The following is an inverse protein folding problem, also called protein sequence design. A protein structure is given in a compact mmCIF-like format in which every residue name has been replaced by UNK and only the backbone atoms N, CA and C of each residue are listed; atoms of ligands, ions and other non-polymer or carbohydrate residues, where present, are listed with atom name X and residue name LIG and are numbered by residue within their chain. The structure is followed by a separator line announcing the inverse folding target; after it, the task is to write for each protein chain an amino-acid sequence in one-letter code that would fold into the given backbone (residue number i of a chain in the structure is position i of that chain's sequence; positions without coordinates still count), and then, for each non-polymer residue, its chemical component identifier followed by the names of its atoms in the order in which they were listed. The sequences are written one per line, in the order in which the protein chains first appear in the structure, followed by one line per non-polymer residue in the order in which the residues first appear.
data_IF_585231178339
#
_entry.id   IF_585231178339
#
_cell.length_a   1.000
_cell.length_b   1.000
_cell.length_c   1.000
_cell.angle_alpha   90.00
_cell.angle_beta   90.00
_cell.angle_gamma   90.00
#
_symmetry.space_group_name_H-M   'P 1'
#
loop_
_entity.id
_entity.type
_entity.pdbx_description
1 polymer ?
#
# COMPACT_ATOMS: atom_id res chain seq x y z
N UNK A 1 -13.18 -47.57 4.31
CA UNK A 1 -13.38 -45.87 3.91
C UNK A 1 -12.72 -45.13 4.74
N UNK A 2 -12.56 -45.14 5.69
CA UNK A 2 -12.14 -43.96 6.63
C UNK A 2 -10.63 -43.50 6.38
N UNK A 3 -9.66 -44.06 6.02
CA UNK A 3 -8.41 -43.89 5.36
C UNK A 3 -8.68 -42.57 4.25
N UNK A 4 -9.57 -42.76 3.59
CA UNK A 4 -9.46 -41.62 2.61
C UNK A 4 -10.03 -40.59 2.82
N UNK A 5 -11.49 -40.89 3.38
CA UNK A 5 -11.87 -39.77 4.29
C UNK A 5 -10.75 -38.60 5.31
N UNK A 6 -10.16 -39.21 5.96
CA UNK A 6 -9.12 -38.59 6.57
C UNK A 6 -8.07 -37.87 5.87
N UNK A 7 -7.67 -38.44 4.60
CA UNK A 7 -6.86 -38.17 3.75
C UNK A 7 -7.45 -36.44 3.09
N UNK A 8 -8.65 -37.20 3.19
CA UNK A 8 -9.65 -35.79 2.11
C UNK A 8 -9.91 -34.55 2.57
N UNK A 9 -10.37 -34.59 4.07
CA UNK A 9 -10.36 -33.48 5.23
C UNK A 9 -9.21 -32.81 4.93
N UNK A 10 -7.72 -33.46 5.49
CA UNK A 10 -6.52 -32.96 5.45
C UNK A 10 -6.21 -32.67 4.19
N UNK A 11 -7.04 -32.85 3.04
CA UNK A 11 -6.81 -32.23 1.65
C UNK A 11 -7.63 -30.43 1.38
N UNK A 12 -8.28 -30.67 1.95
CA UNK A 12 -9.26 -29.64 1.97
C UNK A 12 -8.89 -28.55 3.24
N UNK A 13 -8.50 -28.65 4.28
CA UNK A 13 -7.90 -28.28 5.50
C UNK A 13 -6.57 -27.25 5.01
N UNK A 14 -5.85 -27.86 4.34
CA UNK A 14 -4.19 -27.39 3.72
C UNK A 14 -4.53 -26.66 2.72
N UNK A 15 -5.92 -26.89 1.46
CA UNK A 15 -6.02 -26.51 0.52
C UNK A 15 -7.05 -24.49 0.64
N UNK A 16 -7.42 -24.71 1.97
CA UNK A 16 -8.53 -23.35 2.79
C UNK A 16 -7.51 -22.68 2.98
N UNK A 17 -5.93 -23.15 4.00
CA UNK A 17 -5.34 -22.33 4.50
C UNK A 17 -4.51 -21.74 3.83
N UNK A 18 -3.84 -22.22 2.78
CA UNK A 18 -3.30 -21.80 1.45
C UNK A 18 -3.95 -21.12 1.09
N UNK A 19 -5.30 -20.75 0.62
CA UNK A 19 -5.95 -20.00 0.27
C UNK A 19 -6.13 -18.82 1.02
N UNK A 20 -6.55 -18.87 2.09
CA UNK A 20 -6.26 -17.94 3.19
C UNK A 20 -4.98 -17.03 2.94
N UNK A 21 -3.88 -17.84 2.87
CA UNK A 21 -2.74 -17.16 3.62
C UNK A 21 -1.98 -16.24 2.19
N UNK A 22 -2.75 -16.65 1.04
CA UNK A 22 -2.50 -16.04 -0.12
C UNK A 22 -3.06 -14.79 -0.83
N UNK A 23 -4.90 -14.78 0.02
CA UNK A 23 -5.44 -13.79 0.41
C UNK A 23 -5.02 -12.76 1.31
N UNK A 24 -4.09 -13.02 2.35
CA UNK A 24 -3.88 -12.23 3.13
C UNK A 24 -2.44 -11.72 2.13
N UNK A 25 -1.49 -12.18 1.88
CA UNK A 25 -0.50 -12.13 1.00
C UNK A 25 -0.58 -10.55 -0.01
N UNK A 26 -1.82 -10.95 -0.78
CA UNK A 26 -2.46 -10.11 -1.80
C UNK A 26 -2.82 -8.98 -1.17
N UNK A 27 -3.64 -9.00 0.24
CA UNK A 27 -3.93 -7.36 0.61
C UNK A 27 -2.70 -6.89 0.91
N UNK A 28 -1.76 -7.25 2.06
CA UNK A 28 -0.72 -6.40 2.09
C UNK A 28 0.20 -6.18 0.78
N UNK A 29 0.28 -6.68 0.15
CA UNK A 29 1.01 -6.19 -0.91
C UNK A 29 0.51 -5.11 -1.81
N UNK A 30 -1.13 -5.11 -1.74
CA UNK A 30 -1.78 -4.05 -2.25
C UNK A 30 -1.72 -2.57 -1.63
N UNK A 31 -1.79 -3.02 -0.10
CA UNK A 31 -1.69 -1.91 0.77
C UNK A 31 0.05 -1.01 0.81
N UNK A 32 0.51 -2.07 0.68
CA UNK A 32 1.75 -1.27 0.44
C UNK A 32 2.29 -0.27 -0.99
N UNK A 33 1.67 -1.22 -1.99
CA UNK A 33 1.94 -0.78 -3.58
C UNK A 33 1.00 0.72 -2.94
N UNK A 34 -0.31 0.91 -2.65
CA UNK A 34 -1.26 2.04 -2.52
C UNK A 34 -0.67 3.01 -2.10
N UNK A 35 -0.37 2.67 -0.58
CA UNK A 35 0.99 4.17 -0.13
C UNK A 35 1.92 4.55 -0.53
N UNK A 36 2.19 3.72 -0.96
CA UNK A 36 3.98 4.32 -1.54
C UNK A 36 3.81 4.98 -3.02
N UNK A 37 2.69 4.97 -3.71
CA UNK A 37 2.70 5.58 -4.95
C UNK A 37 2.01 6.90 -4.87
N UNK A 38 1.38 7.14 -3.63
CA UNK A 38 0.72 8.23 -3.33
C UNK A 38 2.02 9.31 -3.89
N UNK A 39 1.36 10.43 -4.26
CA UNK A 39 2.11 11.79 -4.90
C UNK A 39 2.40 12.57 -3.57
N UNK A 40 1.44 12.52 -2.14
CA UNK A 40 1.74 12.96 -0.78
C UNK A 40 2.90 12.34 -0.09
N UNK A 41 2.91 10.66 -0.62
CA UNK A 41 3.58 9.55 0.43
C UNK A 41 5.01 10.23 -0.40
N UNK A 42 5.19 10.62 -1.70
CA UNK A 42 6.33 10.54 -2.13
C UNK A 42 7.10 11.74 -1.87
N UNK A 43 6.22 12.98 -1.44
CA UNK A 43 6.24 14.24 -0.82
C UNK A 43 6.93 14.15 0.55
N UNK A 44 6.18 13.62 1.43
CA UNK A 44 6.55 13.03 2.93
C UNK A 44 7.99 12.77 3.10
N UNK A 45 8.22 11.63 1.90
CA UNK A 45 9.22 10.71 1.99
C UNK A 45 10.63 11.55 1.74
N UNK A 46 10.62 12.46 0.90
CA UNK A 46 11.60 13.21 0.79
C UNK A 46 12.07 14.48 1.49
N UNK A 47 10.79 14.21 3.08
CA UNK A 47 11.06 15.17 3.70
C UNK A 47 10.49 16.90 3.53
N UNK A 48 9.48 16.98 2.36
CA UNK A 48 8.48 17.90 1.72
C UNK A 48 7.26 17.84 2.38
N UNK A 49 6.36 19.17 2.45
CA UNK A 49 5.07 19.09 3.11
C UNK A 49 4.00 19.80 1.89
N UNK A 50 3.31 19.08 2.24
CA UNK A 50 1.78 19.54 1.24
C UNK A 50 1.35 20.62 1.34
N UNK A 51 1.00 21.75 0.56
CA UNK A 51 0.67 22.80 0.65
C UNK A 51 -0.20 23.06 -0.68
N UNK A 52 -1.90 23.71 -0.10
CA UNK A 52 -2.80 23.81 -1.20
C UNK A 52 -2.54 25.42 -1.38
N UNK A 53 -1.97 25.95 -0.93
CA UNK A 53 -1.23 27.53 -1.33
C UNK A 53 -0.11 27.57 -1.90
N UNK A 54 -0.02 28.55 -2.50
CA UNK A 54 1.68 28.32 -3.12
C UNK A 54 2.78 28.30 -1.72
N UNK A 55 3.99 27.51 -2.50
CA UNK A 55 4.90 27.45 -1.33
C UNK A 55 5.74 28.34 -0.42
N UNK A 56 5.58 28.37 0.86
CA UNK A 56 6.38 29.36 1.96
C UNK A 56 7.90 30.05 0.97
N UNK A 57 8.11 31.49 1.40
CA UNK A 57 9.19 31.80 0.56
C UNK A 57 10.61 31.34 0.32
N UNK A 58 10.76 30.15 1.18
CA UNK A 58 11.91 29.26 1.00
C UNK A 58 11.78 28.39 0.86
N UNK A 59 10.55 27.82 0.29
CA UNK A 59 10.47 26.39 -0.27
C UNK A 59 10.81 25.99 -1.69
N UNK A 60 10.92 25.26 -2.25
CA UNK A 60 11.35 24.91 -3.45
C UNK A 60 9.79 24.30 -3.53
N UNK A 61 9.44 23.88 -5.01
CA UNK A 61 8.53 23.48 -5.60
C UNK A 61 8.91 21.72 -6.39
N UNK A 62 8.98 20.62 -6.10
CA UNK A 62 9.40 19.70 -6.07
C UNK A 62 8.06 18.20 -6.51
N UNK A 63 6.92 18.48 -6.75
CA UNK A 63 6.12 18.16 -7.57
C UNK A 63 4.73 18.24 -6.73
N UNK A 64 3.40 17.28 -7.08
CA UNK A 64 2.14 17.58 -6.56
C UNK A 64 2.33 16.90 -5.43
N UNK A 65 1.00 17.27 -4.89
CA UNK A 65 -0.13 16.26 -3.61
C UNK A 65 -1.06 16.10 -3.95
N UNK A 66 -1.76 15.44 -3.43
CA UNK A 66 -3.19 14.57 -3.58
C UNK A 66 -3.58 14.72 -4.37
N UNK A 67 -3.29 13.57 -5.49
CA UNK A 67 -3.50 13.85 -6.90
C UNK A 67 -3.49 15.21 -7.79
N UNK A 68 -2.42 16.17 -7.50
CA UNK A 68 -2.43 17.33 -8.36
C UNK A 68 -2.93 18.36 -7.96
N UNK A 69 -3.72 18.39 -6.48
CA UNK A 69 -4.67 19.53 -6.15
C UNK A 69 -3.67 20.06 -4.63
N UNK A 70 -2.80 19.85 -4.60
CA UNK A 70 -1.70 20.50 -3.92
C UNK A 70 0.25 20.63 -4.39
N UNK A 71 0.73 21.66 -3.41
CA UNK A 71 2.51 21.41 -4.10
C UNK A 71 2.81 20.65 -3.25
N UNK A 72 3.76 19.77 -3.56
CA UNK A 72 5.12 19.67 -2.31
C UNK A 72 6.03 20.27 -2.33
N UNK A 73 6.28 21.24 -1.35
CA UNK A 73 7.31 21.95 -1.28
C UNK A 73 8.11 21.45 0.14
N UNK A 74 9.20 21.25 -0.51
CA UNK A 74 10.48 21.25 0.08
C UNK A 74 11.45 22.32 0.73
N UNK A 75 12.18 22.25 1.48
CA UNK A 75 12.88 23.19 2.75
C UNK A 75 14.07 23.05 1.75
#
# INVERSE_FOLDING_TARGET
MEMYTLLYIKWITNKDLLYSTWNSAQWACHLTILGQRTDSYICARKGGTCNLAPCPLYNRIEGTCYKGKAKCCIR
#
